data_IF_718779389713
#
_entry.id   IF_718779389713
#
_cell.length_a   1.000
_cell.length_b   1.000
_cell.length_c   1.000
_cell.angle_alpha   90.00
_cell.angle_beta   90.00
_cell.angle_gamma   90.00
#
_symmetry.space_group_name_H-M   'P 1'
#
loop_
_entity.id
_entity.type
_entity.pdbx_description
1 polymer ?
#
# COMPACT_ATOMS: atom_id res chain seq x y z
N UNK A 1 -2.92 -15.93 -14.34
CA UNK A 1 -3.20 -15.07 -13.80
C UNK A 1 -4.68 -14.59 -13.68
N UNK A 2 -5.08 -14.26 -12.10
CA UNK A 2 -7.08 -13.86 -12.43
C UNK A 2 -6.58 -12.71 -11.26
N UNK A 3 -7.55 -11.65 -11.01
CA UNK A 3 -7.74 -10.72 -9.97
C UNK A 3 -8.45 -11.72 -8.61
N UNK A 4 -8.26 -10.99 -7.84
CA UNK A 4 -8.76 -11.59 -6.13
C UNK A 4 -10.04 -10.66 -6.07
N UNK A 5 -11.15 -11.64 -6.10
CA UNK A 5 -12.60 -10.79 -6.42
C UNK A 5 -12.97 -10.16 -4.99
N UNK A 6 -13.43 -9.19 -5.46
CA UNK A 6 -13.96 -7.93 -4.02
C UNK A 6 -13.22 -7.82 -3.44
N UNK A 7 -11.79 -7.42 -3.58
CA UNK A 7 -10.93 -6.38 -3.04
C UNK A 7 -10.81 -5.38 -3.65
N UNK A 8 -10.59 -4.01 -2.95
CA UNK A 8 -9.75 -3.19 -3.53
C UNK A 8 -8.41 -3.18 -3.22
N UNK A 9 -7.63 -2.15 -4.35
CA UNK A 9 -6.54 -2.54 -4.67
C UNK A 9 -6.07 -3.66 -5.22
N UNK A 10 -7.11 -4.46 -6.28
CA UNK A 10 -6.39 -6.39 -6.68
C UNK A 10 -5.16 -5.86 -7.56
N UNK A 11 -4.94 -4.72 -8.38
CA UNK A 11 -4.21 -4.62 -9.30
C UNK A 11 -2.38 -4.55 -8.43
N UNK A 12 -2.52 -4.16 -7.26
CA UNK A 12 -1.46 -4.32 -6.43
C UNK A 12 -0.82 -5.30 -6.23
N UNK A 13 -2.41 -6.89 -6.03
CA UNK A 13 -1.94 -7.63 -6.21
C UNK A 13 -1.18 -8.76 -7.09
N UNK A 14 -2.02 -8.13 -8.24
CA UNK A 14 -2.20 -8.81 -9.84
C UNK A 14 -0.93 -8.50 -10.51
N UNK A 15 -0.98 -7.00 -10.62
CA UNK A 15 0.34 -6.56 -11.47
C UNK A 15 1.63 -7.55 -11.59
N UNK A 16 2.12 -7.34 -9.95
CA UNK A 16 3.77 -7.95 -9.17
C UNK A 16 3.68 -9.54 -9.95
N UNK A 17 2.52 -10.10 -9.56
CA UNK A 17 2.41 -11.58 -10.19
C UNK A 17 2.76 -11.64 -11.32
N UNK A 18 1.75 -10.82 -12.45
CA UNK A 18 2.32 -11.05 -13.70
C UNK A 18 3.18 -10.82 -14.35
N UNK A 19 4.38 -9.71 -13.62
CA UNK A 19 5.44 -9.35 -14.03
C UNK A 19 6.33 -10.60 -13.86
N UNK A 20 6.57 -11.08 -12.35
CA UNK A 20 7.59 -12.23 -11.59
C UNK A 20 6.97 -13.36 -12.95
N UNK A 21 5.78 -13.70 -13.50
CA UNK A 21 5.79 -14.90 -14.79
C UNK A 21 6.10 -14.53 -15.99
N UNK A 22 5.85 -13.39 -16.39
CA UNK A 22 6.27 -12.48 -17.69
C UNK A 22 7.63 -13.08 -18.22
N UNK A 23 8.15 -13.67 -19.05
CA UNK A 23 9.08 -14.03 -19.81
C UNK A 23 9.78 -12.95 -19.93
N UNK A 24 8.96 -12.14 -20.87
CA UNK A 24 9.58 -10.67 -21.48
C UNK A 24 8.06 -9.68 -21.39
N UNK A 25 9.07 -8.37 -21.62
CA UNK A 25 7.97 -7.43 -21.78
C UNK A 25 7.93 -6.29 -22.74
N UNK A 26 6.83 -5.57 -23.10
CA UNK A 26 7.27 -4.96 -24.25
C UNK A 26 6.49 -3.72 -24.24
N UNK A 27 6.98 -2.63 -23.54
CA UNK A 27 6.47 -1.01 -23.59
C UNK A 27 6.33 -0.85 -25.09
N UNK A 28 5.03 -0.15 -25.21
CA UNK A 28 4.48 0.10 -26.44
C UNK A 28 3.94 1.51 -26.34
N UNK A 29 3.63 2.55 -27.25
CA UNK A 29 2.99 3.82 -26.98
C UNK A 29 1.52 3.91 -27.66
N UNK A 30 0.92 2.67 -27.92
CA UNK A 30 -0.14 2.58 -28.19
C UNK A 30 -1.59 2.73 -27.05
N UNK A 31 -2.63 3.79 -27.08
CA UNK A 31 -3.64 4.24 -26.18
C UNK A 31 -4.65 2.98 -26.07
N UNK A 32 -4.12 1.92 -25.14
CA UNK A 32 -5.04 0.63 -25.26
C UNK A 32 -6.33 1.01 -23.58
N UNK A 33 -6.62 1.97 -23.45
CA UNK A 33 -6.60 2.06 -21.71
C UNK A 33 -6.82 3.64 -21.56
N UNK A 34 -8.09 3.94 -21.10
CA UNK A 34 -8.70 5.66 -21.39
C UNK A 34 -9.16 5.30 -19.50
N UNK A 35 -8.89 5.92 -18.73
CA UNK A 35 -9.02 6.37 -17.25
C UNK A 35 -9.80 7.34 -17.31
N UNK A 36 -11.45 7.05 -16.78
CA UNK A 36 -12.04 7.53 -16.66
C UNK A 36 -12.60 7.86 -15.19
N UNK A 37 -12.26 8.95 -15.11
CA UNK A 37 -12.70 9.63 -13.23
C UNK A 37 -13.62 10.36 -12.78
N UNK A 38 -14.35 9.03 -11.76
CA UNK A 38 -16.04 9.59 -11.99
C UNK A 38 -15.78 10.18 -10.31
N UNK A 39 -17.31 10.90 -10.06
CA UNK A 39 -17.23 11.57 -8.95
C UNK A 39 -17.67 10.91 -8.28
N UNK A 40 -17.90 9.65 -8.11
CA UNK A 40 -18.99 9.01 -6.97
C UNK A 40 -17.47 7.86 -6.84
N UNK A 41 -16.17 7.75 -7.60
CA UNK A 41 -15.51 6.88 -7.27
C UNK A 41 -15.11 6.38 -6.23
N UNK A 42 -15.08 4.96 -6.04
CA UNK A 42 -14.42 4.55 -4.31
C UNK A 42 -13.78 5.54 -3.64
N UNK A 43 -12.65 5.47 -4.08
CA UNK A 43 -11.02 6.75 -3.62
C UNK A 43 -12.09 7.55 -2.81
N UNK A 44 -12.83 8.94 -3.51
CA UNK A 44 -13.34 9.38 -2.99
C UNK A 44 -14.70 9.55 -2.28
N UNK A 45 -15.82 8.23 -2.20
CA UNK A 45 -16.69 7.84 -1.18
C UNK A 45 -16.12 7.83 0.42
N UNK A 46 -16.34 9.12 1.15
CA UNK A 46 -16.71 9.08 3.02
C UNK A 46 -16.93 8.27 3.78
N UNK A 47 -18.16 7.49 3.49
CA UNK A 47 -18.40 6.21 3.98
C UNK A 47 -17.80 5.39 4.56
N UNK A 48 -17.75 5.19 5.79
CA UNK A 48 -17.29 4.74 7.55
C UNK A 48 -16.64 2.99 7.30
N UNK A 49 -17.79 2.59 6.33
CA UNK A 49 -17.51 1.07 6.14
C UNK A 49 -16.59 0.89 5.01
N UNK A 50 -16.99 1.88 4.23
CA UNK A 50 -15.97 1.40 3.01
C UNK A 50 -14.44 2.29 2.93
N UNK A 51 -14.28 2.39 3.98
CA UNK A 51 -13.00 3.44 4.43
C UNK A 51 -12.26 2.03 5.08
N UNK A 52 -12.99 1.44 6.12
CA UNK A 52 -12.58 0.14 6.85
C UNK A 52 -12.34 -0.85 6.14
N UNK A 53 -13.19 -1.46 5.06
CA UNK A 53 -13.44 -2.61 3.84
C UNK A 53 -11.68 -2.06 3.35
N UNK A 54 -11.81 -1.04 2.60
CA UNK A 54 -10.52 -0.62 2.23
C UNK A 54 -9.40 -0.73 2.91
N UNK A 55 -8.86 -0.55 4.09
CA UNK A 55 -7.51 -0.90 5.02
C UNK A 55 -7.71 -2.15 4.84
N UNK A 56 -8.53 -3.33 5.46
CA UNK A 56 -8.77 -4.39 5.50
C UNK A 56 -8.27 -4.92 4.02
N UNK A 57 -8.69 -4.70 3.63
CA UNK A 57 -8.13 -5.66 1.96
C UNK A 57 -6.89 -5.10 1.54
N UNK A 58 -5.88 -4.34 2.23
CA UNK A 58 -4.86 -3.33 1.66
C UNK A 58 -4.24 -3.90 2.77
N UNK A 59 -4.67 -4.40 4.00
CA UNK A 59 -3.40 -5.81 4.64
C UNK A 59 -3.61 -7.10 4.04
N UNK A 60 -4.84 -7.60 3.65
CA UNK A 60 -4.71 -9.04 2.45
C UNK A 60 -3.79 -8.48 1.53
N UNK A 61 -3.33 -7.61 0.92
CA UNK A 61 -2.53 -6.79 -0.48
C UNK A 61 -1.37 -7.22 -0.15
N UNK A 62 -1.14 -7.15 1.62
CA UNK A 62 0.50 -6.97 2.08
C UNK A 62 0.70 -8.57 2.64
N UNK A 63 -0.14 -8.94 2.82
CA UNK A 63 -0.08 -10.51 3.01
C UNK A 63 0.16 -11.65 2.16
N UNK A 64 -0.44 -11.21 0.66
CA UNK A 64 -0.19 -11.96 -0.74
C UNK A 64 1.30 -11.26 -0.82
N UNK A 65 1.72 -10.26 -0.98
CA UNK A 65 2.69 -9.65 -1.59
C UNK A 65 4.10 -10.68 -0.29
N UNK A 66 3.69 -10.92 0.50
CA UNK A 66 4.56 -11.60 1.60
C UNK A 66 4.88 -13.16 1.04
N UNK A 67 3.09 -13.58 0.86
CA UNK A 67 3.57 -15.00 -0.18
C UNK A 67 4.25 -15.20 -0.95
N UNK A 68 4.03 -14.32 -2.09
CA UNK A 68 5.13 -14.09 -2.98
C UNK A 68 6.46 -13.89 -2.88
N UNK A 69 6.67 -13.21 -2.41
CA UNK A 69 8.23 -13.00 -1.69
C UNK A 69 9.06 -14.57 -1.33
N UNK A 70 7.89 -14.77 -0.39
CA UNK A 70 8.19 -16.71 0.34
C UNK A 70 8.33 -17.38 -0.98
N UNK A 71 7.59 -17.25 -1.94
CA UNK A 71 7.24 -18.31 -2.98
C UNK A 71 8.65 -17.81 -3.82
N UNK A 72 9.17 -17.06 -4.24
CA UNK A 72 9.82 -16.94 -5.25
C UNK A 72 11.03 -17.11 -5.15
N UNK A 73 11.52 -18.15 -6.38
CA UNK A 73 12.46 -19.16 -6.50
C UNK A 73 13.87 -18.45 -6.76
N UNK A 74 13.80 -17.09 -7.71
CA UNK A 74 14.60 -16.29 -8.54
C UNK A 74 14.60 -14.74 -7.13
N UNK A 75 15.89 -14.47 -6.83
CA UNK A 75 16.65 -13.90 -5.76
C UNK A 75 16.27 -12.35 -6.68
N UNK A 76 16.38 -11.69 -7.69
CA UNK A 76 15.79 -10.58 -7.95
C UNK A 76 14.25 -10.19 -7.67
N UNK A 77 13.48 -11.66 -8.07
CA UNK A 77 11.47 -11.45 -8.22
C UNK A 77 11.48 -11.38 -6.35
N UNK A 78 12.11 -12.10 -5.83
CA UNK A 78 12.19 -11.78 -3.98
C UNK A 78 12.56 -10.77 -3.36
N UNK A 79 13.18 -9.85 -4.08
CA UNK A 79 13.49 -8.96 -4.04
C UNK A 79 12.80 -7.88 -4.22
N UNK A 80 12.07 -7.92 -5.63
CA UNK A 80 11.34 -6.77 -6.23
C UNK A 80 9.77 -7.06 -5.45
N UNK A 81 9.10 -8.44 -5.16
CA UNK A 81 8.09 -8.22 -4.19
C UNK A 81 8.59 -7.53 -2.64
N UNK A 82 9.31 -7.87 -2.08
CA UNK A 82 9.94 -7.49 -0.93
C UNK A 82 9.66 -6.05 -0.55
N UNK A 83 10.54 -5.62 -1.79
CA UNK A 83 10.53 -3.89 -2.27
C UNK A 83 8.84 -3.42 -2.89
N UNK A 84 7.89 -3.94 -3.26
CA UNK A 84 6.86 -3.67 -3.33
C UNK A 84 5.99 -3.80 -2.13
N UNK A 85 5.92 -4.52 -1.63
CA UNK A 85 5.25 -4.84 0.03
C UNK A 85 5.78 -3.71 1.25
N UNK A 86 7.41 -3.25 1.18
CA UNK A 86 7.28 -2.06 1.90
C UNK A 86 6.70 -0.84 1.47
N UNK A 87 6.91 -0.24 -0.08
CA UNK A 87 6.36 0.32 -0.58
C UNK A 87 4.67 0.60 -0.32
N UNK A 88 4.23 -0.75 -0.41
CA UNK A 88 2.70 -0.71 -0.01
C UNK A 88 2.35 -0.20 1.46
N UNK A 89 2.94 -0.80 1.97
CA UNK A 89 2.78 0.03 3.20
C UNK A 89 3.31 1.27 3.85
N UNK A 90 4.20 1.69 2.89
CA UNK A 90 4.35 3.55 3.10
C UNK A 90 2.61 3.97 2.85
N UNK A 91 2.27 3.47 1.51
CA UNK A 91 1.08 3.75 1.12
C UNK A 91 -0.23 4.03 2.01
N UNK A 92 -0.22 2.09 2.76
CA UNK A 92 -1.18 2.28 4.12
C UNK A 92 -0.92 3.18 5.37
N UNK A 93 0.09 3.61 5.35
CA UNK A 93 -0.32 4.60 6.70
C UNK A 93 0.05 6.09 5.90
N UNK A 94 0.36 6.37 4.98
CA UNK A 94 -0.11 7.77 4.45
C UNK A 94 -1.52 7.73 4.27
N UNK A 95 -2.08 6.59 3.78
CA UNK A 95 -3.69 6.64 3.75
C UNK A 95 -4.14 6.85 5.17
N UNK A 96 -3.75 6.01 6.23
CA UNK A 96 -4.28 6.44 7.27
C UNK A 96 -3.97 7.58 7.82
N UNK A 97 -2.99 8.06 7.89
CA UNK A 97 -3.29 9.32 8.48
C UNK A 97 -4.46 10.49 7.82
N UNK A 98 -4.48 10.10 6.41
CA UNK A 98 -5.31 11.06 5.69
C UNK A 98 -7.30 10.71 5.87
N UNK A 99 -7.51 9.23 5.75
CA UNK A 99 -8.75 8.92 5.69
C UNK A 99 -9.00 8.51 6.54
N UNK A 100 -8.51 8.26 7.98
CA UNK A 100 -8.84 7.58 9.56
C UNK A 100 -9.40 8.43 10.33
N UNK A 101 -10.80 8.39 10.90
CA UNK A 101 -11.41 9.61 11.56
C UNK A 101 -10.23 10.26 12.53
N UNK A 102 -10.56 9.38 13.73
CA UNK A 102 -9.44 9.07 15.16
C UNK A 102 -8.24 8.51 15.08
N UNK A 103 -7.44 8.82 16.47
CA UNK A 103 -6.03 8.59 16.77
C UNK A 103 -6.18 6.78 16.89
N UNK A 104 -7.59 6.58 17.61
CA UNK A 104 -7.32 4.74 17.66
C UNK A 104 -7.42 3.93 16.35
N UNK A 105 -7.90 4.76 15.50
CA UNK A 105 -8.37 3.85 14.26
C UNK A 105 -6.91 3.78 13.42
N UNK A 106 -6.49 4.46 13.59
CA UNK A 106 -4.78 4.97 12.94
C UNK A 106 -4.07 3.57 13.94
N UNK A 107 -3.96 4.09 15.28
CA UNK A 107 -3.15 2.90 15.83
C UNK A 107 -3.37 1.57 15.77
N UNK A 108 -4.52 1.11 15.17
CA UNK A 108 -5.06 -0.11 15.03
C UNK A 108 -4.43 -0.55 13.69
N UNK A 109 -4.27 0.59 12.79
CA UNK A 109 -3.66 -0.39 11.69
C UNK A 109 -2.00 -0.09 11.77
N UNK A 110 -1.64 0.83 12.11
CA UNK A 110 0.09 0.63 12.95
C UNK A 110 0.09 -0.46 13.13
N UNK A 111 -0.51 -0.96 14.43
CA UNK A 111 -0.50 -2.20 14.98
C UNK A 111 -0.40 -3.54 14.06
N UNK A 112 -1.95 -3.74 13.24
CA UNK A 112 -1.72 -4.59 12.58
C UNK A 112 -0.48 -4.19 11.49
N UNK A 113 0.19 -3.71 10.41
CA UNK A 113 1.40 -3.29 10.28
C UNK A 113 2.38 -3.91 10.81
N UNK A 114 2.36 -3.80 12.50
CA UNK A 114 3.62 -4.11 12.80
C UNK A 114 3.82 -5.55 13.32
N UNK A 115 2.32 -5.97 13.19
CA UNK A 115 2.51 -7.63 13.23
C UNK A 115 2.42 -8.11 12.26
N UNK A 116 2.99 -7.84 11.02
CA UNK A 116 3.58 -8.04 9.70
C UNK A 116 4.53 -7.85 9.50
N UNK A 117 5.53 -7.26 10.21
CA UNK A 117 6.71 -6.20 10.50
C UNK A 117 6.64 -5.26 9.43
N UNK A 118 5.80 -4.74 8.96
CA UNK A 118 6.23 -3.81 7.72
C UNK A 118 6.03 -1.90 8.49
N UNK A 119 5.93 -2.00 9.93
CA UNK A 119 5.46 -0.97 10.63
C UNK A 119 6.53 -0.82 11.65
N UNK A 120 7.18 -0.12 12.28
CA UNK A 120 8.00 1.09 11.79
C UNK A 120 8.29 0.80 10.48
N UNK A 121 8.28 1.70 9.09
CA UNK A 121 8.68 1.34 7.88
C UNK A 121 10.43 1.12 7.92
N UNK A 122 10.81 -0.06 7.23
CA UNK A 122 11.88 -0.82 7.05
C UNK A 122 13.54 0.28 6.80
N UNK A 123 14.19 0.00 7.22
CA UNK A 123 15.36 1.02 6.95
C UNK A 123 16.19 0.53 5.40
N UNK A 124 15.08 0.99 4.49
CA UNK A 124 15.67 0.61 3.40
C UNK A 124 16.02 1.95 2.28
N UNK A 125 17.01 1.95 1.25
CA UNK A 125 17.61 2.94 0.53
C UNK A 125 17.02 3.64 -0.95
N UNK A 126 15.16 3.34 -0.85
CA UNK A 126 14.69 3.62 -2.28
C UNK A 126 14.74 5.46 -2.67
N UNK A 127 14.88 6.07 -2.24
CA UNK A 127 14.79 6.99 -1.97
C UNK A 127 14.70 8.15 -1.02
N UNK A 128 15.20 9.65 -1.58
CA UNK A 128 15.21 10.28 0.13
C UNK A 128 13.70 10.53 0.61
N UNK A 129 12.68 10.45 -0.64
CA UNK A 129 11.17 11.00 -0.19
C UNK A 129 11.07 9.72 0.91
N UNK A 130 11.00 8.49 0.78
CA UNK A 130 10.87 7.44 1.39
C UNK A 130 11.40 7.32 2.75
N UNK A 131 13.00 7.96 2.80
CA UNK A 131 13.85 8.46 4.26
C UNK A 131 13.00 9.14 5.10
N UNK A 132 12.73 10.31 4.23
CA UNK A 132 12.37 11.19 4.75
C UNK A 132 11.08 10.99 5.60
N UNK A 133 9.74 10.24 4.79
CA UNK A 133 8.82 9.89 5.46
C UNK A 133 8.85 8.60 6.23
N UNK A 134 10.08 7.78 6.21
CA UNK A 134 10.07 6.49 7.19
C UNK A 134 10.08 7.48 8.66
N UNK A 135 11.44 8.45 8.26
CA UNK A 135 11.82 9.04 9.40
C UNK A 135 10.40 10.29 10.27
N UNK A 136 9.75 10.40 9.92
CA UNK A 136 8.39 11.66 10.26
C UNK A 136 7.41 10.64 10.79
N UNK A 137 7.43 9.34 10.19
CA UNK A 137 6.37 8.25 10.34
C UNK A 137 6.78 6.93 11.70
N UNK A 138 8.04 6.88 12.02
CA UNK A 138 8.57 5.96 12.38
C UNK A 138 8.23 5.92 14.16
N UNK A 139 7.23 6.54 14.73
CA UNK A 139 6.49 6.81 15.85
C UNK A 139 4.96 7.52 16.04
N UNK A 140 4.04 6.84 16.32
CA UNK A 140 2.85 6.83 16.22
C UNK A 140 2.51 8.57 16.89
N UNK A 141 3.16 9.16 17.74
CA UNK A 141 2.84 10.33 18.34
C UNK A 141 3.58 11.38 16.93
N UNK A 142 4.77 10.62 16.43
CA UNK A 142 4.98 12.10 14.81
C UNK A 142 3.42 12.04 14.01
N UNK A 143 3.35 10.56 13.76
CA UNK A 143 2.02 10.38 12.81
C UNK A 143 1.12 11.51 13.44
N UNK A 144 0.44 11.78 14.18
CA UNK A 144 -0.84 12.40 15.10
C UNK A 144 -0.41 13.72 15.17
N UNK A 145 0.75 14.01 14.99
CA UNK A 145 1.21 15.84 14.92
C UNK A 145 1.03 16.00 13.33
N UNK A 146 1.41 14.96 12.64
CA UNK A 146 1.51 15.33 11.14
C UNK A 146 -0.10 15.33 10.39
N UNK A 147 -0.85 14.60 11.08
CA UNK A 147 -2.26 14.88 11.38
C UNK A 147 -2.99 15.97 11.22
N UNK A 148 -3.00 16.08 12.25
CA UNK A 148 -3.20 17.87 12.55
C UNK A 148 -2.63 18.85 11.64
N UNK A 149 -1.88 19.06 11.76
CA UNK A 149 -1.12 19.42 10.48
C UNK A 149 -1.58 19.54 8.97
N UNK A 150 -2.08 18.16 8.46
CA UNK A 150 -2.87 17.91 7.36
C UNK A 150 -4.19 18.36 7.63
N UNK A 151 -4.94 18.64 8.37
CA UNK A 151 -6.43 19.08 8.87
C UNK A 151 -6.60 20.40 8.41
N UNK A 152 -5.08 21.17 8.70
CA UNK A 152 -5.56 22.49 9.16
C UNK A 152 -5.74 23.39 7.71
N UNK A 153 -5.40 22.69 6.45
CA UNK A 153 -5.59 23.18 4.93
C UNK A 153 -6.75 22.28 4.18
#
# INVERSE_FOLDING_TARGET
ERFLPDIYHEDEDFTPRLFARSGSLISTNLMVYAYYQRQESIVNSGNADRIKKRFSDMLVVIDRLEEQERAAEEELSRYAFHRRKEQFALSVVYQAMRLLPGKEAVADVLRQLADRHCWPLPKARYSWRYSLFRHLTDREWKINVLRQLLKRK
#
